data_IF_459345222236
#
_entry.id   IF_459345222236
#
_cell.length_a   1.000
_cell.length_b   1.000
_cell.length_c   1.000
_cell.angle_alpha   90.00
_cell.angle_beta   90.00
_cell.angle_gamma   90.00
#
_symmetry.space_group_name_H-M   'P 1'
#
loop_
_entity.id
_entity.type
_entity.pdbx_description
1 polymer ?
#
# COMPACT_ATOMS: atom_id res chain seq x y z
N UNK A 1 -21.62 25.37 -46.79
CA UNK A 1 -22.55 24.70 -46.12
C UNK A 1 -21.69 23.70 -45.16
N UNK A 2 -21.83 24.51 -44.14
CA UNK A 2 -20.86 23.59 -42.81
C UNK A 2 -21.58 22.75 -41.88
N UNK A 3 -21.34 21.77 -41.71
CA UNK A 3 -21.49 21.30 -40.21
C UNK A 3 -19.87 20.20 -39.71
N UNK A 4 -19.10 21.13 -38.99
CA UNK A 4 -19.47 21.39 -37.76
C UNK A 4 -20.43 20.55 -36.66
N UNK A 5 -19.86 19.07 -36.72
CA UNK A 5 -20.22 18.51 -35.55
C UNK A 5 -19.20 17.78 -34.38
N UNK A 6 -19.02 18.71 -33.50
CA UNK A 6 -18.87 18.29 -32.03
C UNK A 6 -17.98 17.15 -31.80
N UNK A 7 -16.78 17.72 -31.36
CA UNK A 7 -15.95 17.14 -30.70
C UNK A 7 -16.17 17.26 -29.17
N UNK A 8 -17.33 16.39 -28.95
CA UNK A 8 -17.40 16.18 -27.10
C UNK A 8 -17.01 15.49 -26.67
N UNK A 9 -16.44 14.87 -25.75
CA UNK A 9 -15.54 13.86 -24.83
C UNK A 9 -14.43 14.14 -24.55
N UNK A 10 -13.46 15.15 -24.46
CA UNK A 10 -12.55 15.53 -23.73
C UNK A 10 -12.77 15.18 -21.96
N UNK A 11 -13.85 14.46 -21.55
CA UNK A 11 -13.91 14.17 -20.21
C UNK A 11 -13.60 12.82 -19.78
N UNK A 12 -12.36 12.34 -19.83
CA UNK A 12 -12.11 10.78 -18.91
C UNK A 12 -10.14 11.23 -18.29
N UNK A 13 -10.39 12.66 -18.18
CA UNK A 13 -8.97 12.84 -17.00
C UNK A 13 -9.32 13.38 -16.00
N UNK A 14 -10.79 13.31 -15.31
CA UNK A 14 -11.22 14.15 -14.04
C UNK A 14 -11.79 12.82 -12.78
N UNK A 15 -11.66 11.93 -13.34
CA UNK A 15 -12.15 10.78 -12.59
C UNK A 15 -11.53 9.87 -11.66
N UNK A 16 -9.99 10.15 -10.92
CA UNK A 16 -9.61 9.30 -10.06
C UNK A 16 -9.19 10.78 -8.87
N UNK A 17 -9.39 11.42 -8.61
CA UNK A 17 -9.39 12.46 -7.52
C UNK A 17 -10.80 12.21 -6.28
N UNK A 18 -10.62 10.97 -6.05
CA UNK A 18 -11.92 11.10 -4.77
C UNK A 18 -11.65 9.80 -4.30
N UNK A 19 -10.92 9.19 -3.69
CA UNK A 19 -10.27 7.70 -3.28
C UNK A 19 -10.70 8.49 -1.35
N UNK A 20 -12.17 9.03 -1.21
CA UNK A 20 -11.79 9.44 0.25
C UNK A 20 -11.23 8.98 1.56
N UNK A 21 -9.89 9.38 2.29
CA UNK A 21 -9.56 9.77 3.29
C UNK A 21 -10.14 9.70 4.58
N UNK A 22 -12.28 9.26 4.65
CA UNK A 22 -12.43 9.25 5.79
C UNK A 22 -12.83 8.12 6.20
N UNK A 23 -12.12 7.31 7.30
CA UNK A 23 -12.16 6.16 8.29
C UNK A 23 -10.95 5.34 7.83
N UNK A 24 -9.70 5.36 7.86
CA UNK A 24 -8.80 4.72 8.47
C UNK A 24 -8.76 5.28 9.99
N UNK A 25 -10.32 3.63 10.14
CA UNK A 25 -10.44 3.58 11.36
C UNK A 25 -9.02 2.84 12.16
N UNK A 26 -8.03 3.85 12.63
CA UNK A 26 -6.47 3.53 13.42
C UNK A 26 -7.06 2.31 13.91
N UNK A 27 -6.84 1.03 14.11
CA UNK A 27 -7.05 0.14 15.05
C UNK A 27 -6.16 0.52 16.40
N UNK A 28 -7.59 0.59 17.65
CA UNK A 28 -6.82 1.77 18.34
C UNK A 28 -5.22 1.24 19.07
N UNK A 29 -5.13 1.99 19.70
CA UNK A 29 -4.25 1.93 20.62
C UNK A 29 -4.54 0.66 21.38
N UNK A 30 -3.39 0.04 21.87
CA UNK A 30 -4.03 -1.21 22.93
C UNK A 30 -3.75 -0.16 23.93
N UNK A 31 -4.74 0.10 24.60
CA UNK A 31 -4.49 0.95 26.31
C UNK A 31 -4.26 -0.37 27.17
N UNK A 32 -2.78 -0.37 27.15
CA UNK A 32 -2.70 -1.18 28.24
C UNK A 32 -2.94 -0.13 29.77
N UNK A 33 -3.58 -0.89 30.58
CA UNK A 33 -4.02 0.43 31.65
C UNK A 33 -2.86 0.36 32.80
N UNK A 34 -2.79 1.94 33.14
CA UNK A 34 -2.12 2.24 34.03
C UNK A 34 -2.25 3.48 34.10
N UNK A 35 -2.67 3.99 35.60
CA UNK A 35 -3.46 5.64 35.48
C UNK A 35 -2.62 6.68 34.85
N UNK A 36 -3.78 8.06 34.52
CA UNK A 36 -3.17 9.04 34.59
C UNK A 36 -2.39 9.55 33.27
N UNK A 37 -2.52 9.16 31.78
CA UNK A 37 -2.39 9.89 30.92
C UNK A 37 -0.97 9.54 30.15
N UNK A 38 -0.20 8.17 30.59
CA UNK A 38 1.18 7.76 30.25
C UNK A 38 1.02 6.86 28.76
N UNK A 39 1.36 7.45 27.42
CA UNK A 39 1.80 6.72 26.57
C UNK A 39 2.76 5.26 26.88
N UNK A 40 2.70 3.91 27.50
CA UNK A 40 3.52 2.80 27.41
C UNK A 40 3.92 2.58 26.26
N UNK A 41 5.18 2.39 25.59
CA UNK A 41 5.60 2.15 24.53
C UNK A 41 6.55 0.79 25.47
N UNK A 42 6.02 -0.60 24.46
CA UNK A 42 6.45 -1.84 24.08
C UNK A 42 7.37 -1.97 23.07
N UNK A 43 9.53 -1.61 23.16
CA UNK A 43 9.85 -1.63 21.95
C UNK A 43 9.98 -3.23 21.49
N UNK A 44 10.38 -4.25 22.29
CA UNK A 44 9.98 -5.31 21.69
C UNK A 44 9.18 -5.51 20.64
N UNK A 45 7.54 -5.54 21.14
CA UNK A 45 6.69 -5.36 20.25
C UNK A 45 6.67 -5.09 19.09
N UNK A 46 7.31 -3.49 19.10
CA UNK A 46 7.43 -2.99 18.19
C UNK A 46 8.60 -3.16 16.90
N UNK A 47 9.40 -3.84 17.62
CA UNK A 47 10.43 -4.35 17.12
C UNK A 47 10.06 -5.59 16.22
N UNK A 48 9.50 -6.65 16.93
CA UNK A 48 8.60 -7.77 16.21
C UNK A 48 7.55 -7.46 15.17
N UNK A 49 6.61 -6.54 15.16
CA UNK A 49 5.73 -6.32 14.15
C UNK A 49 6.99 -5.09 12.60
N UNK A 50 7.98 -4.67 13.00
CA UNK A 50 8.73 -4.16 11.64
C UNK A 50 9.68 -5.64 11.55
N UNK A 51 9.45 -6.45 12.18
CA UNK A 51 10.11 -7.74 11.36
C UNK A 51 9.38 -8.66 10.51
N UNK A 52 8.01 -8.55 10.83
CA UNK A 52 6.83 -9.01 10.73
C UNK A 52 6.59 -8.04 9.07
N UNK A 53 6.24 -7.14 9.11
CA UNK A 53 6.10 -5.98 8.14
C UNK A 53 6.88 -6.35 6.93
N UNK A 54 8.37 -6.02 7.25
CA UNK A 54 9.21 -6.84 6.69
C UNK A 54 9.47 -7.87 5.41
N UNK A 55 9.22 -9.09 6.27
CA UNK A 55 8.71 -10.43 5.70
C UNK A 55 7.29 -10.20 4.90
N UNK A 56 6.38 -9.57 4.87
CA UNK A 56 5.18 -9.19 3.93
C UNK A 56 5.37 -8.89 2.87
N UNK A 57 6.53 -7.90 3.10
CA UNK A 57 6.73 -7.20 1.79
C UNK A 57 7.83 -7.74 0.65
N UNK A 58 8.30 -8.32 1.58
CA UNK A 58 9.70 -9.29 0.70
C UNK A 58 8.28 -9.90 -0.21
N UNK A 59 7.75 -11.08 0.80
CA UNK A 59 6.77 -11.88 0.06
C UNK A 59 5.97 -11.26 -1.03
N UNK A 60 5.11 -10.49 -1.06
CA UNK A 60 4.25 -9.71 -1.81
C UNK A 60 5.32 -9.24 -3.13
N UNK A 61 6.82 -8.89 -2.85
CA UNK A 61 7.60 -8.09 -4.06
C UNK A 61 8.32 -9.92 -4.90
N UNK A 62 8.12 -11.32 -4.16
CA UNK A 62 8.42 -11.91 -4.53
C UNK A 62 7.37 -12.78 -5.23
N UNK A 63 5.59 -12.49 -4.87
CA UNK A 63 4.79 -12.67 -5.72
C UNK A 63 4.61 -11.94 -6.78
N UNK A 64 4.65 -10.75 -6.33
CA UNK A 64 4.74 -9.62 -7.92
C UNK A 64 5.73 -10.29 -8.95
N UNK A 65 6.67 -10.36 -8.52
CA UNK A 65 7.96 -10.74 -10.03
C UNK A 65 7.57 -12.04 -10.66
N UNK A 66 7.16 -13.29 -9.96
CA UNK A 66 6.43 -14.44 -10.41
C UNK A 66 4.93 -13.71 -11.41
N UNK A 67 4.30 -13.05 -10.83
CA UNK A 67 2.71 -12.85 -11.33
C UNK A 67 3.47 -12.19 -13.25
N UNK A 68 4.53 -11.55 -13.08
CA UNK A 68 5.06 -10.90 -13.95
C UNK A 68 5.27 -11.43 -15.15
N UNK A 69 5.81 -13.03 -14.64
CA UNK A 69 6.32 -13.64 -15.85
C UNK A 69 5.13 -14.60 -16.35
N UNK A 70 3.82 -14.49 -16.16
CA UNK A 70 2.43 -15.03 -16.67
C UNK A 70 2.46 -14.07 -17.99
N UNK A 71 2.05 -14.66 -19.14
CA UNK A 71 1.88 -14.11 -20.19
C UNK A 71 -0.23 -14.79 -20.38
N UNK A 72 -1.11 -13.89 -20.74
CA UNK A 72 -2.07 -13.56 -21.12
C UNK A 72 -2.00 -14.17 -22.86
N UNK A 73 -2.36 -14.82 -23.10
CA UNK A 73 -1.99 -15.04 -24.74
C UNK A 73 -3.56 -15.74 -24.92
N UNK A 74 -4.35 -15.58 -26.13
CA UNK A 74 -5.74 -15.56 -26.71
C UNK A 74 -5.72 -17.10 -27.23
N UNK A 75 -6.76 -17.78 -26.21
CA UNK A 75 -6.83 -19.58 -26.93
C UNK A 75 -7.04 -19.51 -28.11
N UNK A 76 -7.76 -18.28 -28.98
CA UNK A 76 -7.82 -18.61 -30.73
C UNK A 76 -8.14 -17.20 -31.10
N UNK A 77 -8.21 -17.02 -32.37
CA UNK A 77 -7.64 -15.89 -33.32
C UNK A 77 -9.42 -15.30 -33.58
N UNK A 78 -10.31 -15.18 -32.96
CA UNK A 78 -11.95 -14.81 -33.13
C UNK A 78 -12.06 -14.01 -32.17
N UNK A 79 -12.52 -12.56 -32.37
CA UNK A 79 -12.49 -11.31 -31.56
C UNK A 79 -12.60 -11.64 -30.26
N UNK A 80 -13.47 -12.76 -29.86
CA UNK A 80 -14.24 -12.39 -28.35
C UNK A 80 -12.30 -13.45 -27.71
N UNK A 81 -12.34 -14.13 -27.88
CA UNK A 81 -10.43 -14.72 -27.56
C UNK A 81 -9.42 -13.32 -27.51
N UNK A 82 -9.51 -12.92 -28.36
CA UNK A 82 -8.20 -11.66 -28.62
C UNK A 82 -8.67 -10.90 -27.47
N UNK A 83 -10.44 -10.17 -27.42
CA UNK A 83 -10.62 -9.09 -26.26
C UNK A 83 -10.10 -9.54 -24.75
N UNK A 84 -10.92 -11.22 -24.67
CA UNK A 84 -10.30 -11.81 -23.38
C UNK A 84 -8.98 -11.50 -22.88
N UNK A 85 -8.26 -11.52 -24.24
CA UNK A 85 -6.67 -11.82 -23.65
C UNK A 85 -6.48 -10.36 -23.51
N UNK A 86 -6.80 -9.20 -23.97
CA UNK A 86 -6.72 -8.30 -23.89
C UNK A 86 -7.42 -7.41 -22.01
N UNK A 87 -8.20 -7.94 -21.86
CA UNK A 87 -8.65 -7.91 -21.18
C UNK A 87 -8.31 -8.32 -19.74
N UNK A 88 -7.65 -9.59 -19.67
CA UNK A 88 -6.85 -10.02 -19.03
C UNK A 88 -6.18 -9.59 -18.50
N UNK A 89 -5.05 -9.27 -19.68
CA UNK A 89 -3.32 -8.07 -19.48
C UNK A 89 -4.40 -7.14 -18.80
N UNK A 90 -4.66 -6.35 -19.35
CA UNK A 90 -5.17 -5.14 -18.66
C UNK A 90 -5.60 -5.13 -17.14
N UNK A 91 -6.29 -6.19 -16.75
CA UNK A 91 -6.65 -6.32 -15.43
C UNK A 91 -5.27 -7.24 -14.59
N UNK A 92 -4.39 -8.12 -14.93
CA UNK A 92 -3.53 -7.94 -14.32
C UNK A 92 -2.47 -7.01 -14.63
N UNK A 93 -2.11 -5.83 -15.52
CA UNK A 93 -1.22 -4.99 -15.12
C UNK A 93 -2.27 -3.78 -14.05
N UNK A 94 -3.35 -4.16 -13.34
CA UNK A 94 -3.84 -3.17 -12.78
C UNK A 94 -3.44 -4.40 -11.20
N UNK A 95 -3.99 -5.32 -11.43
CA UNK A 95 -3.58 -5.85 -10.06
C UNK A 95 -1.61 -6.05 -9.24
N UNK A 96 -0.99 -6.02 -10.29
CA UNK A 96 0.58 -5.73 -10.09
C UNK A 96 0.30 -4.07 -9.36
N UNK A 97 -0.16 -3.54 -9.83
CA UNK A 97 -0.03 -1.72 -9.86
C UNK A 97 -0.67 -2.13 -8.08
N UNK A 98 -1.76 -2.88 -8.42
CA UNK A 98 -2.16 -2.35 -6.71
C UNK A 98 -1.36 -3.38 -5.13
N UNK A 99 -0.87 -4.44 -5.66
CA UNK A 99 0.29 -5.17 -4.97
C UNK A 99 1.14 -3.85 -4.89
N UNK A 100 2.24 -3.80 -5.93
CA UNK A 100 2.90 -2.75 -5.64
C UNK A 100 2.97 -1.44 -4.55
N UNK A 101 1.64 -0.79 -5.49
CA UNK A 101 1.06 0.52 -3.86
C UNK A 101 0.85 -0.06 -2.81
N UNK A 102 0.43 -1.11 -2.36
CA UNK A 102 0.46 -2.19 -0.94
C UNK A 102 1.47 -2.10 -0.42
N UNK A 103 2.91 -2.78 -1.12
CA UNK A 103 4.14 -2.97 -0.85
C UNK A 103 4.75 -1.64 -0.03
N UNK A 104 4.59 -0.50 -1.12
CA UNK A 104 5.00 0.84 -0.58
C UNK A 104 4.29 1.25 0.69
N UNK A 105 2.89 1.12 0.85
CA UNK A 105 2.45 1.49 2.29
C UNK A 105 2.85 0.64 3.22
N UNK A 106 3.04 -0.63 3.19
CA UNK A 106 3.88 -1.45 3.92
C UNK A 106 4.95 -0.82 4.54
N UNK A 107 5.92 -0.72 3.59
CA UNK A 107 7.34 -0.10 3.87
C UNK A 107 7.36 1.37 4.54
N UNK A 108 6.21 2.46 4.32
CA UNK A 108 6.28 3.36 4.90
C UNK A 108 6.14 3.62 5.98
N UNK A 109 5.15 2.19 6.36
CA UNK A 109 4.46 1.87 7.73
C UNK A 109 5.46 1.46 8.42
N UNK A 110 6.43 0.55 8.55
CA UNK A 110 7.41 0.30 8.52
C UNK A 110 8.34 0.86 9.07
N UNK A 111 8.83 2.32 8.23
CA UNK A 111 9.88 2.59 8.35
C UNK A 111 9.08 4.22 9.28
N UNK A 112 8.04 4.46 9.30
CA UNK A 112 7.46 5.43 10.54
C UNK A 112 7.68 4.71 12.07
N UNK A 113 7.21 3.15 11.86
CA UNK A 113 7.62 2.84 13.37
C UNK A 113 8.85 2.30 13.70
N UNK A 114 9.89 2.51 12.59
CA UNK A 114 11.08 2.37 12.77
C UNK A 114 11.75 3.97 13.47
N UNK A 115 11.23 4.68 13.16
CA UNK A 115 11.19 5.93 13.13
C UNK A 115 10.82 6.50 14.76
N UNK A 116 9.76 6.19 14.93
CA UNK A 116 8.94 6.60 16.34
C UNK A 116 9.96 5.64 17.76
N UNK A 117 10.52 3.95 17.19
CA UNK A 117 11.50 3.46 18.07
C UNK A 117 12.65 4.03 18.22
N UNK A 118 13.46 4.74 17.22
CA UNK A 118 14.62 5.76 17.39
C UNK A 118 14.28 6.44 17.89
N UNK A 119 13.27 7.57 17.84
CA UNK A 119 12.71 8.64 18.92
C UNK A 119 12.82 8.25 20.15
N UNK A 120 11.93 6.80 20.54
CA UNK A 120 11.65 6.52 21.85
C UNK A 120 13.52 6.08 22.45
N UNK A 121 14.23 5.16 22.07
CA UNK A 121 15.71 5.23 22.61
C UNK A 121 16.44 6.22 22.63
N UNK A 122 16.20 7.32 22.01
CA UNK A 122 16.91 8.27 22.26
C UNK A 122 16.95 9.22 23.25
N UNK A 123 15.24 9.35 23.34
CA UNK A 123 14.82 9.99 24.83
C UNK A 123 14.94 9.02 25.83
N UNK A 124 15.09 7.74 25.91
CA UNK A 124 15.62 7.33 26.95
C UNK A 124 16.74 7.16 27.84
N UNK A 125 17.60 7.37 26.34
CA UNK A 125 19.20 7.59 26.87
C UNK A 125 19.41 9.28 27.30
N UNK A 126 18.91 9.55 26.79
CA UNK A 126 18.97 11.64 27.55
C UNK A 126 18.25 10.81 28.79
N UNK A 127 17.82 10.85 29.16
CA UNK A 127 16.87 10.84 30.21
C UNK A 127 17.78 9.78 31.78
N UNK A 128 18.16 8.50 30.84
CA UNK A 128 19.24 8.10 31.70
C UNK A 128 20.77 8.79 32.06
N UNK A 129 21.17 9.88 31.34
CA UNK A 129 22.13 10.61 31.35
C UNK A 129 22.47 11.56 32.19
N UNK A 130 20.86 11.78 32.93
CA UNK A 130 20.63 13.49 33.59
C UNK A 130 20.31 12.78 34.76
N UNK A 131 19.91 11.24 35.29
CA UNK A 131 19.59 11.15 36.71
C UNK A 131 21.48 10.47 36.93
#
# INVERSE_FOLDING_TARGET
MAADDGVEGSESARGYAAVGWAEARLAAPVVGGGGAGGFVVDPERAEACIVELTRIVNDLRLQAMMQAACAFDAPGYDDVSLNLAVNGRVMAQRAEQFVRAWADQIEATRDALQLQLDGYSTTEDTNRRLL
#
